data_IF_386118395719
#
_entry.id   IF_386118395719
#
_cell.length_a   1.000
_cell.length_b   1.000
_cell.length_c   1.000
_cell.angle_alpha   90.00
_cell.angle_beta   90.00
_cell.angle_gamma   90.00
#
_symmetry.space_group_name_H-M   'P 1'
#
loop_
_entity.id
_entity.type
_entity.pdbx_description
1 polymer ?
#
# COMPACT_ATOMS: atom_id res chain seq x y z
N UNK A 1 -29.32 -9.37 0.93
CA UNK A 1 -27.93 -9.33 2.07
C UNK A 1 -26.54 -9.29 1.64
N UNK A 2 -26.02 -8.61 1.61
CA UNK A 2 -24.38 -8.36 1.58
C UNK A 2 -23.74 -8.65 2.27
N UNK A 3 -23.14 -9.68 1.60
CA UNK A 3 -21.66 -10.65 1.73
C UNK A 3 -20.74 -9.60 2.20
N UNK A 4 -20.53 -9.19 3.26
CA UNK A 4 -19.32 -8.62 3.97
C UNK A 4 -18.43 -9.67 3.60
N UNK A 5 -17.53 -9.76 2.45
CA UNK A 5 -16.33 -10.54 2.01
C UNK A 5 -15.75 -9.36 2.41
N UNK A 6 -14.69 -9.75 3.38
CA UNK A 6 -13.79 -8.94 3.82
C UNK A 6 -12.49 -8.20 2.62
N UNK A 7 -12.11 -7.38 2.74
CA UNK A 7 -11.59 -6.67 1.74
C UNK A 7 -10.32 -7.52 1.28
N UNK A 8 -9.52 -8.64 2.00
CA UNK A 8 -8.69 -9.17 1.81
C UNK A 8 -7.64 -8.81 1.64
N UNK A 9 -5.79 -9.51 1.71
CA UNK A 9 -4.82 -9.17 2.04
C UNK A 9 -4.49 -8.04 0.57
N UNK A 10 -3.73 -6.90 0.36
CA UNK A 10 -3.74 -6.55 -0.75
C UNK A 10 -1.82 -6.67 -0.89
N UNK A 11 -1.31 -6.57 -1.75
CA UNK A 11 -0.02 -6.39 -2.50
C UNK A 11 0.26 -4.78 -2.21
N UNK A 12 1.02 -3.90 -1.82
CA UNK A 12 1.35 -2.72 -1.67
C UNK A 12 3.00 -2.53 -2.58
N UNK A 13 3.07 -1.46 -2.92
CA UNK A 13 3.96 -0.48 -3.20
C UNK A 13 3.88 1.16 -3.41
N UNK A 14 5.53 1.51 -2.10
CA UNK A 14 5.16 2.62 -1.69
C UNK A 14 6.40 3.16 -1.86
N UNK A 15 6.54 4.19 -2.68
CA UNK A 15 7.58 5.11 -3.12
C UNK A 15 7.63 6.66 -2.69
N UNK A 16 8.55 7.06 -1.82
CA UNK A 16 8.74 8.31 -1.20
C UNK A 16 10.26 9.19 -1.38
N UNK A 17 9.68 10.40 -1.72
CA UNK A 17 11.18 11.34 -1.69
C UNK A 17 11.03 12.10 -0.91
N UNK A 18 12.15 12.70 0.10
CA UNK A 18 12.60 13.29 1.02
C UNK A 18 12.63 15.07 -0.03
N UNK A 19 12.91 15.98 0.76
CA UNK A 19 13.40 17.16 0.71
C UNK A 19 15.10 16.94 -0.07
N UNK A 20 15.71 15.80 0.53
CA UNK A 20 16.82 16.18 0.32
C UNK A 20 16.99 15.36 -1.59
N UNK A 21 15.99 14.89 -2.47
CA UNK A 21 15.99 14.10 -3.01
C UNK A 21 16.25 12.98 -2.75
N UNK A 22 16.64 12.20 -1.61
CA UNK A 22 16.30 10.82 -1.31
C UNK A 22 15.00 10.61 -1.67
N UNK A 23 15.29 9.04 -2.39
CA UNK A 23 13.71 8.26 -2.64
C UNK A 23 14.07 6.96 -1.93
N UNK A 24 13.30 6.63 -1.27
CA UNK A 24 13.00 5.11 -1.23
C UNK A 24 11.52 4.24 -1.77
N UNK A 25 11.88 3.58 -2.03
CA UNK A 25 10.30 2.41 -2.13
C UNK A 25 10.63 1.06 -1.47
N UNK A 26 9.13 1.10 -0.63
CA UNK A 26 8.59 -0.11 0.05
C UNK A 26 7.43 -0.73 -0.35
N UNK A 27 7.49 -2.15 -0.48
CA UNK A 27 6.86 -2.99 -0.63
C UNK A 27 6.37 -4.17 0.44
N UNK A 28 5.07 -4.42 0.30
CA UNK A 28 4.34 -5.44 0.91
C UNK A 28 3.28 -6.35 0.90
N UNK A 29 2.79 -6.49 2.03
CA UNK A 29 1.06 -6.42 2.16
C UNK A 29 0.92 -6.17 3.11
N UNK A 30 -0.71 -6.00 3.08
CA UNK A 30 -1.82 -5.09 4.09
C UNK A 30 -2.89 -5.38 4.04
N UNK A 31 -3.50 -6.23 4.72
CA UNK A 31 -4.99 -6.32 5.27
C UNK A 31 -5.86 -5.31 5.77
N UNK A 32 -6.79 -4.79 5.00
CA UNK A 32 -7.36 -3.36 5.30
C UNK A 32 -8.43 -3.87 6.62
N UNK A 33 -9.19 -3.01 7.31
CA UNK A 33 -10.23 -3.29 7.70
C UNK A 33 -11.30 -3.02 7.60
N UNK A 34 -12.44 -3.60 7.45
CA UNK A 34 -13.73 -3.41 6.61
C UNK A 34 -13.80 -2.21 6.47
N UNK A 35 -13.66 -1.21 6.89
CA UNK A 35 -14.19 0.47 6.98
C UNK A 35 -12.69 1.74 6.42
N UNK A 36 -11.63 0.49 6.19
CA UNK A 36 -10.35 1.44 5.58
C UNK A 36 -10.41 1.75 4.00
N UNK A 37 -10.40 2.84 4.18
CA UNK A 37 -10.38 3.28 2.45
C UNK A 37 -8.83 3.26 1.62
N UNK A 38 -9.08 3.51 0.49
CA UNK A 38 -7.28 3.52 0.22
C UNK A 38 -6.62 4.54 0.80
N UNK A 39 -7.25 6.08 0.94
CA UNK A 39 -7.00 6.86 1.94
C UNK A 39 -6.01 6.67 2.85
N UNK A 40 -6.47 5.76 4.21
CA UNK A 40 -6.62 5.43 5.26
C UNK A 40 -4.90 4.55 5.39
N UNK A 41 -5.25 3.83 4.17
CA UNK A 41 -3.87 2.67 4.32
C UNK A 41 -2.77 2.84 3.72
N UNK A 42 -3.25 4.05 2.82
CA UNK A 42 -1.63 5.36 2.54
C UNK A 42 -1.04 5.79 3.52
N UNK A 43 -2.02 6.35 4.36
CA UNK A 43 -1.54 7.40 5.42
C UNK A 43 -0.69 6.83 6.77
N UNK A 44 -1.35 5.22 6.55
CA UNK A 44 -0.67 3.99 7.99
C UNK A 44 0.69 3.71 6.89
N UNK A 45 0.61 3.24 5.95
CA UNK A 45 1.93 2.92 5.32
C UNK A 45 3.08 4.18 5.16
N UNK A 46 2.50 5.68 4.53
CA UNK A 46 3.48 6.47 5.31
C UNK A 46 4.10 6.44 6.85
N UNK A 47 3.43 6.69 7.87
CA UNK A 47 3.44 6.66 8.95
C UNK A 47 4.41 5.53 9.09
N UNK A 48 4.05 3.99 8.74
CA UNK A 48 4.91 2.96 9.36
C UNK A 48 6.69 3.43 8.43
N UNK A 49 6.65 3.75 7.11
CA UNK A 49 7.72 4.10 6.54
C UNK A 49 8.41 5.05 7.41
N UNK A 50 7.66 5.97 7.79
CA UNK A 50 8.05 7.19 8.93
C UNK A 50 8.93 6.61 10.03
N UNK A 51 8.41 5.45 10.58
CA UNK A 51 9.11 5.06 11.67
C UNK A 51 10.37 4.10 11.30
N UNK A 52 10.21 3.02 10.38
CA UNK A 52 11.18 2.16 9.44
C UNK A 52 12.33 3.74 9.11
N UNK A 53 12.14 4.83 8.57
CA UNK A 53 13.20 5.31 7.94
C UNK A 53 12.73 6.58 8.47
N UNK A 54 13.13 7.32 9.55
CA UNK A 54 13.14 8.75 10.00
C UNK A 54 13.35 9.62 9.73
N UNK A 55 14.38 9.19 8.48
CA UNK A 55 14.90 10.56 7.31
C UNK A 55 13.68 10.57 6.10
N UNK A 56 12.79 9.95 6.28
CA UNK A 56 11.65 10.40 4.98
C UNK A 56 10.15 10.96 6.17
N UNK A 57 10.91 11.20 6.76
CA UNK A 57 10.03 12.56 7.59
C UNK A 57 9.51 13.68 6.68
N UNK A 58 8.23 14.45 6.48
CA UNK A 58 7.90 15.13 5.58
C UNK A 58 8.64 14.76 4.26
N UNK A 59 8.20 13.33 3.90
CA UNK A 59 8.10 13.13 2.69
C UNK A 59 7.23 13.35 1.57
N UNK A 60 7.13 13.30 0.39
CA UNK A 60 6.02 13.47 -0.26
C UNK A 60 5.55 11.99 -1.05
N UNK A 61 4.96 11.53 -1.35
CA UNK A 61 4.65 10.35 -1.79
C UNK A 61 4.50 10.51 -3.27
N UNK A 62 5.56 9.86 -4.29
CA UNK A 62 5.84 9.63 -5.82
C UNK A 62 4.82 8.90 -6.05
N UNK A 63 4.72 7.69 -5.84
CA UNK A 63 3.97 6.48 -6.17
C UNK A 63 3.60 5.76 -5.54
N UNK A 64 2.08 4.86 -5.63
CA UNK A 64 1.65 4.16 -4.50
C UNK A 64 0.94 3.31 -5.84
N UNK A 65 0.75 2.38 -5.32
CA UNK A 65 0.08 1.08 -5.59
C UNK A 65 -0.31 0.38 -4.14
N UNK A 66 -1.67 -0.33 -4.99
CA UNK A 66 -2.36 -1.62 -3.46
C UNK A 66 -3.41 -2.18 -4.59
N UNK A 67 -2.91 -3.65 -4.83
CA UNK A 67 -3.93 -4.53 -5.60
C UNK A 67 -4.17 -5.14 -4.80
N UNK A 68 -5.23 -6.63 -5.00
CA UNK A 68 -5.84 -7.60 -4.70
C UNK A 68 -4.20 -8.55 -4.72
N UNK A 69 -3.73 -9.12 -2.95
CA UNK A 69 -3.05 -10.44 -3.12
C UNK A 69 -3.29 -11.97 -3.75
N UNK A 70 -3.71 -11.53 -5.23
CA UNK A 70 -4.29 -12.93 -5.90
C UNK A 70 -3.20 -13.50 -6.96
N UNK A 71 -2.96 -14.50 -7.03
CA UNK A 71 -2.46 -14.53 -8.49
C UNK A 71 -3.39 -14.86 -9.80
N UNK A 72 -3.60 -13.58 -10.91
CA UNK A 72 -4.26 -14.20 -11.72
C UNK A 72 -3.72 -15.52 -12.07
N UNK A 73 -5.02 -16.83 -12.13
CA UNK A 73 -4.93 -17.62 -13.19
C UNK A 73 -4.41 -17.82 -14.31
N UNK A 74 -3.97 -19.10 -14.76
CA UNK A 74 -3.44 -19.07 -16.58
C UNK A 74 -5.00 -18.76 -17.00
N UNK A 75 -5.37 -17.39 -18.05
CA UNK A 75 -6.12 -17.07 -18.53
C UNK A 75 -6.85 -18.52 -19.29
N UNK A 76 -7.65 -18.76 -18.95
CA UNK A 76 -8.54 -20.10 -19.62
C UNK A 76 -9.64 -19.47 -20.87
N UNK A 77 -8.63 -18.97 -21.91
CA UNK A 77 -9.32 -18.97 -22.96
C UNK A 77 -10.39 -19.55 -23.65
N UNK A 78 -11.41 -18.80 -23.68
CA UNK A 78 -12.99 -19.70 -23.71
C UNK A 78 -13.46 -19.18 -25.42
#
# INVERSE_FOLDING_TARGET
>A
MESNTGQGTHMYVLSLQNRQMSACTISGTYTPAPWDTRFDILNRLRLDAVRQYPSMEGSIVVYFALEPNELTGPEVDR
#
